data_IF_898998149105
#
_entry.id   IF_898998149105
#
_cell.length_a   1.000
_cell.length_b   1.000
_cell.length_c   1.000
_cell.angle_alpha   90.00
_cell.angle_beta   90.00
_cell.angle_gamma   90.00
#
_symmetry.space_group_name_H-M   'P 1'
#
loop_
_entity.id
_entity.type
_entity.pdbx_description
1 polymer ?
#
# COMPACT_ATOMS: atom_id res chain seq x y z
N UNK A 1 -21.39 21.00 -51.83
CA UNK A 1 -22.48 20.83 -50.33
C UNK A 1 -23.23 19.78 -49.78
N UNK A 2 -23.14 19.00 -50.54
CA UNK A 2 -23.90 17.53 -49.92
C UNK A 2 -22.55 16.94 -49.42
N UNK A 3 -21.65 16.72 -50.15
CA UNK A 3 -20.35 15.95 -48.92
C UNK A 3 -19.77 16.17 -47.78
N UNK A 4 -20.34 17.45 -47.73
CA UNK A 4 -19.64 18.07 -46.10
C UNK A 4 -21.15 17.79 -45.23
N UNK A 5 -22.29 17.79 -45.55
CA UNK A 5 -23.65 17.31 -44.71
C UNK A 5 -23.48 15.98 -44.04
N UNK A 6 -23.08 15.63 -45.45
CA UNK A 6 -23.44 14.10 -45.19
C UNK A 6 -22.58 13.12 -44.16
N UNK A 7 -20.88 14.14 -44.43
CA UNK A 7 -19.78 13.55 -43.25
C UNK A 7 -20.01 14.18 -42.25
N UNK A 8 -20.53 15.30 -42.10
CA UNK A 8 -20.72 15.58 -40.26
C UNK A 8 -22.36 14.91 -39.95
N UNK A 9 -22.69 14.42 -40.78
CA UNK A 9 -24.24 13.64 -40.33
C UNK A 9 -23.82 12.30 -39.52
N UNK A 10 -22.44 11.80 -40.46
CA UNK A 10 -22.45 10.46 -39.99
C UNK A 10 -21.44 10.20 -39.30
N UNK A 11 -20.82 11.24 -38.81
CA UNK A 11 -19.79 11.92 -37.54
C UNK A 11 -20.22 12.03 -36.18
N UNK A 12 -21.59 12.89 -36.23
CA UNK A 12 -22.49 12.74 -35.02
C UNK A 12 -23.30 11.60 -34.82
N UNK A 13 -23.69 10.44 -36.01
CA UNK A 13 -24.10 9.38 -35.40
C UNK A 13 -23.19 8.15 -34.79
N UNK A 14 -21.70 8.00 -35.39
CA UNK A 14 -20.87 7.78 -34.85
C UNK A 14 -20.52 7.99 -33.29
N UNK A 15 -20.87 9.39 -33.22
CA UNK A 15 -20.35 10.08 -31.72
C UNK A 15 -21.80 9.38 -30.51
N UNK A 16 -23.20 9.58 -31.38
CA UNK A 16 -23.79 9.12 -30.70
C UNK A 16 -24.01 7.29 -30.35
N UNK A 17 -24.06 6.58 -31.28
CA UNK A 17 -23.47 5.40 -31.26
C UNK A 17 -22.87 4.98 -30.18
N UNK A 18 -21.44 5.69 -30.01
CA UNK A 18 -19.85 5.30 -29.53
C UNK A 18 -20.92 5.35 -28.05
N UNK A 19 -20.87 6.85 -27.54
CA UNK A 19 -22.10 7.38 -26.25
C UNK A 19 -23.13 6.11 -26.18
N UNK A 20 -23.58 5.45 -26.35
CA UNK A 20 -24.60 4.43 -26.13
C UNK A 20 -24.38 3.21 -25.87
N UNK A 21 -23.15 2.75 -26.59
CA UNK A 21 -22.47 1.59 -26.49
C UNK A 21 -21.56 1.73 -25.08
N UNK A 22 -20.55 2.84 -25.00
CA UNK A 22 -20.25 3.15 -23.79
C UNK A 22 -21.42 3.28 -22.63
N UNK A 23 -22.26 3.60 -22.62
CA UNK A 23 -23.57 3.77 -21.41
C UNK A 23 -23.67 2.33 -21.14
N UNK A 24 -23.59 1.70 -22.30
CA UNK A 24 -24.64 0.02 -22.10
C UNK A 24 -23.39 -0.88 -21.38
N UNK A 25 -22.12 -0.52 -21.90
CA UNK A 25 -20.89 -1.46 -21.27
C UNK A 25 -20.92 -0.68 -20.01
N UNK A 26 -20.63 0.53 -19.39
CA UNK A 26 -20.80 0.98 -17.86
C UNK A 26 -22.14 0.36 -17.66
N UNK A 27 -22.87 0.54 -17.92
CA UNK A 27 -24.00 -0.72 -17.29
C UNK A 27 -24.24 -1.57 -16.33
N UNK A 28 -23.53 -2.92 -17.91
CA UNK A 28 -23.30 -3.73 -17.68
C UNK A 28 -22.01 -4.14 -16.97
N UNK A 29 -20.87 -3.36 -17.00
CA UNK A 29 -19.68 -3.47 -16.13
C UNK A 29 -20.59 -3.43 -14.50
N UNK A 30 -21.11 -2.28 -14.37
CA UNK A 30 -21.32 -1.68 -13.06
C UNK A 30 -22.25 -3.05 -12.77
N UNK A 31 -23.14 -3.55 -13.26
CA UNK A 31 -23.86 -4.41 -13.02
C UNK A 31 -23.30 -6.10 -12.59
N UNK A 32 -22.05 -6.25 -13.25
CA UNK A 32 -21.71 -7.30 -13.05
C UNK A 32 -20.66 -6.88 -11.97
N UNK A 33 -19.83 -6.31 -11.75
CA UNK A 33 -18.64 -5.67 -10.73
C UNK A 33 -19.17 -4.51 -9.83
N UNK A 34 -20.68 -4.55 -9.59
CA UNK A 34 -21.24 -4.01 -8.54
C UNK A 34 -20.90 -5.24 -7.37
N UNK A 35 -19.87 -5.37 -6.80
CA UNK A 35 -19.62 -5.80 -5.50
C UNK A 35 -20.37 -4.43 -4.47
N UNK A 36 -20.93 -4.99 -3.54
CA UNK A 36 -20.96 -3.73 -2.17
C UNK A 36 -19.91 -4.32 -1.48
N UNK A 37 -18.94 -3.20 -1.41
CA UNK A 37 -17.59 -3.53 -1.37
C UNK A 37 -17.45 -3.97 0.18
N UNK A 38 -16.69 -5.23 0.40
CA UNK A 38 -16.90 -5.53 1.90
C UNK A 38 -16.14 -4.53 2.63
N UNK A 39 -16.88 -4.54 3.99
CA UNK A 39 -16.26 -3.52 4.91
C UNK A 39 -15.09 -4.25 5.41
N UNK A 40 -14.10 -2.94 5.71
CA UNK A 40 -12.82 -3.42 6.48
C UNK A 40 -13.00 -3.80 7.99
N UNK A 41 -12.53 -4.71 8.21
CA UNK A 41 -12.40 -4.67 9.81
C UNK A 41 -11.91 -3.15 11.10
N UNK A 42 -12.38 -2.92 11.94
CA UNK A 42 -12.17 -1.89 12.22
C UNK A 42 -10.80 -1.86 13.28
N UNK A 43 -10.01 -0.72 12.73
CA UNK A 43 -8.42 -0.73 13.20
C UNK A 43 -8.73 -0.88 15.04
N UNK A 44 -7.76 -1.77 15.41
CA UNK A 44 -7.81 -2.33 17.24
C UNK A 44 -6.65 -1.59 17.50
N UNK A 45 -5.84 -1.78 16.97
CA UNK A 45 -4.31 -1.01 17.46
C UNK A 45 -4.35 0.13 17.22
N UNK A 46 -3.68 1.11 18.00
CA UNK A 46 -3.66 2.64 17.38
C UNK A 46 -2.23 2.79 17.12
N UNK A 47 -1.01 1.55 17.21
CA UNK A 47 -0.08 2.32 16.34
C UNK A 47 0.27 2.15 14.92
N UNK A 48 -1.50 1.24 13.99
CA UNK A 48 -1.23 1.35 13.21
C UNK A 48 -1.32 2.71 12.57
N UNK A 49 -1.82 3.70 13.34
CA UNK A 49 -2.56 5.06 12.73
C UNK A 49 -1.39 6.17 13.19
N UNK A 50 -0.32 5.82 13.75
CA UNK A 50 1.33 6.39 13.74
C UNK A 50 1.41 7.02 12.45
N UNK A 51 2.21 7.90 12.24
CA UNK A 51 2.74 8.37 11.26
C UNK A 51 3.82 7.72 11.53
N UNK A 52 4.57 8.14 10.29
CA UNK A 52 5.96 7.01 10.27
C UNK A 52 7.90 7.78 11.07
N UNK A 53 7.53 8.80 11.03
CA UNK A 53 8.31 9.86 11.76
C UNK A 53 7.30 9.84 13.05
N UNK A 54 6.45 9.70 13.52
CA UNK A 54 6.26 8.98 14.93
C UNK A 54 6.88 8.07 15.45
N UNK A 55 6.51 7.12 14.85
CA UNK A 55 6.69 5.92 14.81
C UNK A 55 8.41 5.46 15.03
N UNK A 56 9.31 6.35 13.88
CA UNK A 56 10.81 6.39 13.74
C UNK A 56 10.90 6.82 15.37
N UNK A 57 10.65 8.12 15.75
CA UNK A 57 10.41 9.00 16.74
C UNK A 57 10.20 8.03 17.98
N UNK A 58 9.39 7.07 18.35
CA UNK A 58 8.88 6.04 19.44
C UNK A 58 9.86 5.03 19.31
N UNK A 59 10.39 4.45 18.44
CA UNK A 59 11.37 3.79 18.31
C UNK A 59 12.83 3.81 19.14
N UNK A 60 13.06 5.39 17.97
CA UNK A 60 14.79 5.98 18.52
C UNK A 60 14.58 5.86 20.14
N UNK A 61 13.65 5.97 20.46
CA UNK A 61 13.80 7.06 21.93
C UNK A 61 13.03 5.75 22.72
N UNK A 62 13.20 4.31 22.50
CA UNK A 62 12.86 2.73 22.68
C UNK A 62 11.68 2.83 23.14
N UNK A 63 10.79 3.77 23.50
CA UNK A 63 9.04 3.64 24.07
C UNK A 63 8.75 2.32 23.04
N UNK A 64 8.51 2.09 21.75
CA UNK A 64 8.11 0.56 21.39
C UNK A 64 9.39 0.30 20.90
N UNK A 65 9.87 -1.22 20.92
CA UNK A 65 10.22 -1.74 19.92
C UNK A 65 9.85 -1.96 18.13
N UNK A 66 10.76 -2.10 17.58
CA UNK A 66 10.94 -2.15 16.15
C UNK A 66 10.01 -3.57 15.27
N UNK A 67 10.19 -4.17 16.37
CA UNK A 67 9.47 -6.13 16.46
C UNK A 67 8.37 -5.90 15.95
N UNK A 68 7.72 -5.40 17.40
CA UNK A 68 6.61 -5.17 17.97
C UNK A 68 5.59 -4.17 17.00
N UNK A 69 6.02 -3.34 16.42
CA UNK A 69 5.83 -2.61 14.91
C UNK A 69 5.56 -3.24 14.03
N UNK A 70 6.61 -3.97 13.74
CA UNK A 70 6.66 -4.97 12.20
C UNK A 70 5.37 -6.53 12.55
N UNK A 71 5.61 -6.61 13.65
CA UNK A 71 4.82 -7.87 14.14
C UNK A 71 2.48 -7.43 14.07
N UNK A 72 2.52 -5.99 14.51
CA UNK A 72 1.32 -4.94 14.65
C UNK A 72 0.71 -5.04 13.06
N UNK A 73 1.97 -5.01 12.14
CA UNK A 73 1.38 -4.24 10.70
C UNK A 73 1.71 -5.53 9.76
N UNK A 74 2.45 -6.73 10.11
CA UNK A 74 1.91 -7.96 9.20
C UNK A 74 0.58 -8.30 10.15
N UNK A 75 0.20 -8.55 11.06
CA UNK A 75 -1.14 -8.86 11.57
C UNK A 75 -2.04 -8.40 10.79
N UNK A 76 -2.54 -6.89 10.49
CA UNK A 76 -3.47 -6.48 10.09
C UNK A 76 -3.37 -6.76 8.28
N UNK A 77 -1.43 -6.78 7.95
CA UNK A 77 -1.99 -7.05 6.51
C UNK A 77 -2.65 -8.59 6.36
N UNK A 78 -2.46 -9.98 7.41
CA UNK A 78 -3.16 -11.01 7.12
C UNK A 78 -4.80 -10.97 7.54
N UNK A 79 -4.89 -9.80 8.17
CA UNK A 79 -7.04 -9.67 8.49
C UNK A 79 -6.89 -8.90 6.95
N UNK A 80 -6.30 -7.71 6.51
CA UNK A 80 -6.99 -7.08 5.90
C UNK A 80 -7.05 -8.00 4.17
N UNK A 81 -5.79 -8.04 3.36
CA UNK A 81 -5.04 -8.76 2.31
C UNK A 81 -6.57 -9.57 1.68
N UNK A 82 -6.93 -10.39 2.68
CA UNK A 82 -7.91 -10.77 1.82
C UNK A 82 -9.34 -10.51 1.48
N UNK A 83 -9.55 -9.80 1.49
CA UNK A 83 -10.64 -8.73 1.43
C UNK A 83 -9.68 -7.91 0.08
N UNK A 84 -8.79 -6.81 0.42
CA UNK A 84 -7.96 -5.76 -0.33
C UNK A 84 -7.69 -6.34 -1.94
N UNK A 85 -6.74 -7.79 -1.47
CA UNK A 85 -5.76 -8.30 -2.46
C UNK A 85 -4.93 -7.66 -3.14
N UNK A 86 -4.25 -6.33 -1.88
CA UNK A 86 -2.62 -5.46 -2.55
C UNK A 86 -1.42 -6.05 -2.06
N UNK A 87 -1.36 -6.69 -1.39
CA UNK A 87 0.17 -7.90 -0.82
C UNK A 87 0.21 -9.15 -1.87
N UNK A 88 0.86 -9.08 -2.79
CA UNK A 88 1.08 -10.16 -4.09
C UNK A 88 2.27 -11.12 -3.42
N UNK A 89 3.48 -10.45 -2.69
CA UNK A 89 4.54 -11.01 -2.13
C UNK A 89 4.95 -10.73 -0.72
N UNK A 90 5.43 -11.99 0.32
CA UNK A 90 5.54 -11.41 1.74
C UNK A 90 7.14 -11.74 2.15
N UNK A 91 7.88 -10.50 2.26
CA UNK A 91 9.23 -11.15 3.04
C UNK A 91 9.07 -11.12 4.87
N UNK A 92 8.00 -11.42 5.47
CA UNK A 92 7.91 -11.68 6.52
C UNK A 92 8.93 -11.44 7.69
N UNK A 93 9.52 -12.89 7.47
CA UNK A 93 10.27 -13.18 8.39
C UNK A 93 11.47 -12.55 8.17
N UNK A 94 11.89 -11.96 7.02
CA UNK A 94 13.06 -11.25 6.94
C UNK A 94 13.15 -9.78 7.93
N UNK A 95 11.80 -9.35 7.51
CA UNK A 95 11.39 -8.08 8.07
C UNK A 95 10.92 -8.35 9.49
N UNK A 96 10.93 -9.19 10.08
CA UNK A 96 10.47 -9.47 11.60
C UNK A 96 12.43 -9.71 11.66
N UNK A 97 13.23 -10.53 11.14
CA UNK A 97 14.76 -10.25 11.04
C UNK A 97 15.00 -8.88 11.31
N UNK A 98 14.69 -8.49 10.47
CA UNK A 98 16.14 -7.26 10.31
C UNK A 98 15.14 -5.88 11.48
N UNK A 99 14.17 -6.03 11.80
CA UNK A 99 13.66 -5.65 13.08
C UNK A 99 14.16 -5.84 14.41
N UNK A 100 14.60 -7.52 14.59
CA UNK A 100 14.96 -7.47 15.63
C UNK A 100 16.60 -7.58 16.09
N UNK A 101 17.66 -6.82 14.71
CA UNK A 101 18.91 -6.11 14.76
C UNK A 101 18.44 -5.07 14.88
N UNK A 102 17.55 -4.16 14.31
CA UNK A 102 17.55 -3.03 15.12
C UNK A 102 16.85 -2.77 16.65
N UNK A 103 16.78 -3.34 16.94
CA UNK A 103 16.46 -3.42 18.67
C UNK A 103 17.45 -3.90 19.01
N UNK A 104 18.04 -4.91 19.25
CA UNK A 104 19.85 -5.07 19.37
C UNK A 104 20.53 -4.16 19.16
N UNK A 105 20.66 -3.09 18.27
CA UNK A 105 21.27 -2.11 17.80
C UNK A 105 20.73 -1.17 18.83
N UNK A 106 19.74 -0.65 19.13
CA UNK A 106 19.47 0.10 19.86
C UNK A 106 19.70 -0.15 21.51
N UNK A 107 19.85 -1.49 21.75
CA UNK A 107 19.62 -1.98 23.25
C UNK A 107 21.52 -1.88 23.35
N UNK A 108 22.52 -2.01 22.70
CA UNK A 108 23.60 -1.34 22.73
C UNK A 108 24.05 -0.05 22.75
N UNK A 109 22.81 0.69 22.66
CA UNK A 109 23.50 2.17 22.46
C UNK A 109 24.38 2.65 21.55
N UNK A 110 24.94 2.49 21.10
CA UNK A 110 25.75 2.92 20.27
C UNK A 110 26.29 4.37 19.80
N UNK A 111 24.97 4.57 19.52
CA UNK A 111 24.07 6.04 19.00
C UNK A 111 23.52 6.61 19.57
N UNK A 112 23.65 7.88 19.94
CA UNK A 112 22.60 8.80 20.66
C UNK A 112 21.41 8.92 19.85
N UNK A 113 20.41 9.43 20.35
CA UNK A 113 19.07 9.97 19.50
C UNK A 113 18.92 10.92 18.45
N UNK A 114 20.17 11.49 18.71
CA UNK A 114 20.26 12.96 17.63
C UNK A 114 20.96 12.60 16.62
N UNK A 115 21.90 11.03 16.60
CA UNK A 115 22.84 10.78 15.93
C UNK A 115 21.83 9.68 14.71
N UNK A 116 21.10 9.36 15.65
CA UNK A 116 20.08 8.42 15.18
C UNK A 116 18.73 8.86 14.09
N UNK A 117 18.45 10.30 14.53
CA UNK A 117 17.41 11.08 13.95
C UNK A 117 17.95 11.49 12.50
N UNK A 118 19.51 11.83 12.67
CA UNK A 118 20.12 12.79 11.44
C UNK A 118 20.52 11.53 10.49
N UNK A 119 21.22 10.11 10.69
CA UNK A 119 21.70 9.43 9.83
C UNK A 119 20.78 8.43 9.50
N UNK A 120 20.02 8.07 10.46
CA UNK A 120 18.86 6.84 10.38
C UNK A 120 17.74 7.03 10.49
N UNK A 121 16.91 8.36 9.63
CA UNK A 121 15.65 9.21 10.85
C UNK A 121 14.71 7.96 10.54
N UNK A 122 14.51 6.72 9.43
CA UNK A 122 13.49 5.80 9.58
C UNK A 122 13.61 4.39 10.35
N UNK A 123 14.94 4.73 10.88
CA UNK A 123 15.34 3.26 11.59
C UNK A 123 14.23 2.45 12.55
N UNK A 124 13.92 1.27 12.00
CA UNK A 124 12.74 0.17 12.40
C UNK A 124 11.48 0.78 12.05
N UNK A 125 11.47 1.57 10.84
CA UNK A 125 9.92 1.39 10.85
C UNK A 125 9.70 0.73 9.44
N UNK A 126 8.60 -0.03 9.62
CA UNK A 126 8.21 -1.00 8.44
C UNK A 126 8.01 -0.01 6.70
N UNK A 127 7.82 -0.49 5.91
CA UNK A 127 7.87 -0.05 5.05
C UNK A 127 7.41 -1.16 3.75
N UNK A 128 6.69 -1.06 2.74
CA UNK A 128 6.67 -2.31 1.48
C UNK A 128 7.05 -1.29 0.24
N UNK A 129 7.52 -2.18 -0.94
CA UNK A 129 7.68 -1.61 -2.28
C UNK A 129 6.54 -2.43 -2.94
N UNK A 130 6.31 -1.28 -4.12
CA UNK A 130 5.81 -1.86 -5.96
C UNK A 130 6.54 -3.31 -5.89
N UNK A 131 5.50 -4.15 -6.29
CA UNK A 131 6.07 -5.45 -7.01
C UNK A 131 7.31 -5.55 -8.16
N UNK A 132 7.15 -4.38 -9.23
CA UNK A 132 7.66 -3.80 -10.22
C UNK A 132 9.14 -3.15 -9.75
N UNK A 133 9.78 -3.14 -8.35
CA UNK A 133 11.10 -2.90 -7.74
C UNK A 133 11.21 -3.53 -7.21
N UNK A 134 12.55 -3.89 -7.81
CA UNK A 134 13.90 -5.21 -7.18
C UNK A 134 14.54 -5.13 -6.06
N UNK A 135 13.95 -6.39 -5.12
CA UNK A 135 14.63 -6.68 -3.78
C UNK A 135 15.42 -7.86 -4.14
N UNK A 136 16.61 -6.94 -3.14
CA UNK A 136 17.11 -8.59 -3.16
C UNK A 136 17.19 -9.31 -2.16
N UNK A 137 17.27 -10.27 -3.17
CA UNK A 137 17.05 -11.99 -2.23
C UNK A 137 15.45 -12.54 -2.52
N UNK A 138 15.11 -11.45 -3.43
CA UNK A 138 13.13 -12.22 -3.88
C UNK A 138 13.33 -12.28 -5.44
N UNK A 139 13.05 -13.70 -5.40
CA UNK A 139 12.53 -13.67 -7.19
C UNK A 139 11.47 -12.89 -7.72
N UNK A 140 11.66 -11.44 -8.68
CA UNK A 140 10.88 -10.92 -9.55
C UNK A 140 10.20 -11.99 -10.39
N UNK A 141 8.72 -11.63 -10.21
CA UNK A 141 7.64 -12.67 -11.32
C UNK A 141 7.82 -11.54 -12.57
#
# INVERSE_FOLDING_TARGET
MASTTVKNVTRVLMRLSHRFIEMVVRCLLQLIYRSPGEQLPPIQDLLLLDSASALAYKIRTRKIKSETVVETFIARIKEVNPILNCVVDERFEGALKDAREVDSLLEKGTKTEKELERDTPYLGVPFTTKDCIAVKGECQA
#
